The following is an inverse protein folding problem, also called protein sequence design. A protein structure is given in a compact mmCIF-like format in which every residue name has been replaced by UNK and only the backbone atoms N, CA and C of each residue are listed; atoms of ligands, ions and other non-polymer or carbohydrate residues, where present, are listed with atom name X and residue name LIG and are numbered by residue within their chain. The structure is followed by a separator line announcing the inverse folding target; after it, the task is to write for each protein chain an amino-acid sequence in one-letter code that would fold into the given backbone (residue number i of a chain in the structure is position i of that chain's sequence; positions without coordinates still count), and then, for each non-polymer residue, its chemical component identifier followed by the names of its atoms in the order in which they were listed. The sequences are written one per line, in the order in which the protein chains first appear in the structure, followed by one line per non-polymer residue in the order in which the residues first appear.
data_IF_695671274136
#
_entry.id   IF_695671274136
#
_cell.length_a   1.000
_cell.length_b   1.000
_cell.length_c   1.000
_cell.angle_alpha   90.00
_cell.angle_beta   90.00
_cell.angle_gamma   90.00
#
_symmetry.space_group_name_H-M   'P 1'
#
loop_
_entity.id
_entity.type
_entity.pdbx_description
1 polymer ?
#
# COMPACT_ATOMS: atom_id res chain seq x y z
N UNK A 1 11.79 8.28 10.48
CA UNK A 1 10.30 8.30 10.11
C UNK A 1 10.23 7.20 8.85
N UNK A 2 9.17 6.70 8.93
CA UNK A 2 8.77 6.05 7.94
C UNK A 2 7.49 6.40 7.19
N UNK A 3 7.59 6.36 5.67
CA UNK A 3 6.45 7.30 4.82
C UNK A 3 5.55 6.87 5.13
N UNK A 4 4.27 7.45 4.91
CA UNK A 4 3.02 7.96 5.11
C UNK A 4 2.24 6.64 4.57
N UNK A 5 2.37 6.00 3.22
CA UNK A 5 2.48 5.63 2.65
C UNK A 5 2.54 4.01 3.66
N UNK A 6 3.92 3.41 4.38
CA UNK A 6 4.33 2.46 4.69
C UNK A 6 3.44 2.61 6.21
N UNK A 7 3.02 3.86 7.19
CA UNK A 7 2.60 3.39 7.88
C UNK A 7 1.09 3.24 7.52
N UNK A 8 0.38 3.71 6.17
CA UNK A 8 -1.12 3.18 6.70
C UNK A 8 -1.10 1.97 5.81
N UNK A 9 -0.13 1.11 5.29
CA UNK A 9 -0.20 -0.14 5.02
C UNK A 9 -0.03 -1.04 6.14
N UNK A 10 1.27 -1.20 6.74
CA UNK A 10 1.20 -1.49 8.01
C UNK A 10 -0.22 -1.65 8.96
N UNK A 11 -0.64 -0.50 9.14
CA UNK A 11 -2.06 -0.63 9.95
C UNK A 11 -3.08 -1.45 9.53
N UNK A 12 -2.85 -1.11 8.25
CA UNK A 12 -3.88 -1.54 7.22
C UNK A 12 -3.82 -3.68 8.16
N UNK A 13 -2.51 -3.98 7.97
CA UNK A 13 -2.40 -5.16 7.65
C UNK A 13 -2.64 -6.01 9.49
N UNK A 14 -1.97 -4.80 9.90
CA UNK A 14 -2.37 -5.01 11.78
C UNK A 14 -4.01 -5.38 11.93
N UNK A 15 -4.69 -4.86 11.09
CA UNK A 15 -5.90 -4.46 11.14
C UNK A 15 -6.90 -5.72 10.31
N UNK A 16 -6.03 -6.59 9.96
CA UNK A 16 -6.29 -7.86 9.33
C UNK A 16 -6.71 -7.75 7.75
N UNK A 17 -6.48 -6.13 7.12
CA UNK A 17 -6.65 -5.99 5.95
C UNK A 17 -5.88 -6.55 5.17
N UNK A 18 -6.03 -6.65 3.43
CA UNK A 18 -4.65 -6.97 2.83
C UNK A 18 -4.75 -5.69 1.70
N UNK A 19 -3.59 -5.94 1.07
CA UNK A 19 -3.64 -5.01 -0.01
C UNK A 19 -2.88 -5.47 -1.19
N UNK A 20 -3.48 -4.73 -2.25
CA UNK A 20 -2.31 -5.13 -3.87
C UNK A 20 -1.86 -4.43 -4.70
N UNK A 21 -0.60 -4.26 -5.37
CA UNK A 21 -0.15 -3.09 -6.24
C UNK A 21 -0.80 -3.40 -7.77
N UNK A 22 -1.35 -1.83 -7.43
CA UNK A 22 -2.29 -1.94 -8.93
C UNK A 22 -1.40 -1.31 -10.13
N UNK A 23 -0.03 0.03 -9.36
CA UNK A 23 0.71 0.69 -10.41
C UNK A 23 1.81 0.66 -9.45
N UNK A 24 2.71 0.07 -10.11
CA UNK A 24 4.28 0.02 -9.60
C UNK A 24 5.55 1.39 -10.63
N UNK A 25 5.69 2.32 -10.40
CA UNK A 25 6.64 3.14 -11.78
C UNK A 25 7.67 3.52 -11.03
N UNK A 26 8.61 4.48 -11.10
CA UNK A 26 9.17 5.21 -10.78
C UNK A 26 9.04 6.40 -10.24
N UNK A 27 8.30 6.75 -10.31
CA UNK A 27 7.26 8.44 -10.12
C UNK A 27 6.20 7.82 -8.92
N UNK A 28 5.49 6.71 -8.96
CA UNK A 28 4.47 6.65 -7.73
C UNK A 28 4.06 5.60 -8.55
N UNK A 29 3.36 5.29 -6.91
CA UNK A 29 2.80 3.20 -6.66
C UNK A 29 1.61 3.61 -6.12
N UNK A 30 0.46 2.98 -6.76
CA UNK A 30 -0.77 2.62 -6.73
C UNK A 30 -1.15 1.33 -6.18
N UNK A 31 -2.20 1.66 -4.95
CA UNK A 31 -2.34 0.00 -3.93
C UNK A 31 -3.81 0.28 -3.33
N UNK A 32 -4.40 -0.75 -3.98
CA UNK A 32 -5.51 -1.16 -3.49
C UNK A 32 -5.50 -1.91 -1.78
N UNK A 33 -6.63 -1.06 -1.41
CA UNK A 33 -6.33 -1.69 0.16
C UNK A 33 -7.86 -2.67 -0.05
N UNK A 34 -7.48 -4.10 0.62
CA UNK A 34 -8.59 -4.89 0.54
C UNK A 34 -9.41 -5.42 2.05
N UNK A 35 -10.36 -5.60 2.29
CA UNK A 35 -10.77 -6.17 3.33
C UNK A 35 -10.31 -7.68 3.56
N UNK A 36 -10.47 -7.68 5.05
CA UNK A 36 -10.17 -9.38 4.97
C UNK A 36 -11.08 -10.41 4.04
N UNK A 37 -11.47 -10.21 3.66
CA UNK A 37 -12.94 -10.39 2.38
C UNK A 37 -12.09 -10.16 0.87
N UNK A 38 -10.85 -9.64 0.66
CA UNK A 38 -10.60 -9.69 -0.92
C UNK A 38 -11.22 -8.61 -1.13
N UNK A 39 -12.28 -7.82 -0.72
CA UNK A 39 -13.15 -6.62 -1.35
C UNK A 39 -12.22 -5.88 -1.27
N UNK A 40 -12.39 -4.91 -2.78
CA UNK A 40 -11.43 -3.48 -3.12
C UNK A 40 -12.00 -2.49 -2.14
N UNK A 41 -11.60 -1.96 -1.25
CA UNK A 41 -12.55 -0.52 -0.26
C UNK A 41 -11.90 0.73 -0.51
N UNK A 42 -10.38 1.21 -1.62
CA UNK A 42 -9.78 2.35 -1.59
C UNK A 42 -8.70 2.32 -1.97
N UNK A 43 -8.45 3.42 -3.15
CA UNK A 43 -6.89 3.00 -3.90
C UNK A 43 -6.26 4.17 -3.64
N UNK A 44 -5.16 3.93 -2.90
CA UNK A 44 -4.29 5.15 -2.53
C UNK A 44 -3.12 4.98 -3.34
N UNK A 45 -2.75 6.31 -3.88
CA UNK A 45 -1.67 6.28 -4.80
C UNK A 45 -0.72 7.58 -3.86
N UNK A 46 0.37 6.85 -3.88
CA UNK A 46 1.49 7.87 -3.07
C UNK A 46 2.98 7.77 -4.52
N UNK A 47 3.86 9.08 -4.15
CA UNK A 47 4.91 9.05 -4.85
C UNK A 47 6.24 7.75 -4.93
N UNK A 48 7.17 7.61 -5.56
CA UNK A 48 7.60 6.27 -5.25
C UNK A 48 8.60 6.65 -4.36
N UNK A 49 8.48 6.14 -3.32
CA UNK A 49 9.78 5.78 -2.30
C UNK A 49 10.37 4.37 -1.72
N UNK A 50 11.64 4.69 -2.04
CA UNK A 50 12.60 3.13 -1.48
C UNK A 50 11.89 2.24 -0.57
N UNK A 51 10.91 3.22 0.42
CA UNK A 51 10.17 2.13 1.51
C UNK A 51 9.57 1.28 1.38
N UNK A 52 8.60 2.27 0.66
CA UNK A 52 7.49 1.45 0.05
C UNK A 52 7.55 0.57 -0.76
N UNK A 53 8.40 0.75 -1.86
CA UNK A 53 9.19 -0.19 -2.94
C UNK A 53 9.67 -1.30 -1.69
N UNK A 54 10.42 -1.28 -1.28
CA UNK A 54 10.51 -2.27 0.02
C UNK A 54 10.01 -3.74 0.35
N UNK A 55 8.69 -2.37 0.94
CA UNK A 55 7.37 -3.60 1.33
C UNK A 55 6.93 -3.96 0.21
N UNK A 56 6.67 -3.48 -0.63
CA UNK A 56 5.99 -4.46 -1.57
C UNK A 56 7.06 -4.80 -2.86
N UNK A 57 8.18 -5.45 -2.47
CA UNK A 57 8.76 -5.86 -3.10
C UNK A 57 8.58 -7.61 -2.64
#
# INVERSE_FOLDING_TARGET
MDSEAVQVLTRWQDSGGTWRVLVRSDTHVTVALLTCTEEEVERCTWPSDPRLLALIS
#
